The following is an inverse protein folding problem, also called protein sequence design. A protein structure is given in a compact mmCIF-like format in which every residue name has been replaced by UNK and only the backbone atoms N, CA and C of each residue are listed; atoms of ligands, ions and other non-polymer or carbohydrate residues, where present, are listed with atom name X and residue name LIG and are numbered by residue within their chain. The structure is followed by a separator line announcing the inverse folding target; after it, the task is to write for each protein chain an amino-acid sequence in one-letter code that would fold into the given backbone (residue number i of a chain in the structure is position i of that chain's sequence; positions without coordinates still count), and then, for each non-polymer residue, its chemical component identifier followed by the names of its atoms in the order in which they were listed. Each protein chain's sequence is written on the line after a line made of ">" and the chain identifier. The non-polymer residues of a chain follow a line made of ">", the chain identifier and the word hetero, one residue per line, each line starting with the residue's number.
data_IF_764231154668
#
_entry.id   IF_764231154668
#
_cell.length_a   1.000
_cell.length_b   1.000
_cell.length_c   1.000
_cell.angle_alpha   90.00
_cell.angle_beta   90.00
_cell.angle_gamma   90.00
#
_symmetry.space_group_name_H-M   'P 1'
#
loop_
_entity.id
_entity.type
_entity.pdbx_description
1 polymer ?
#
# COMPACT_ATOMS: atom_id res chain seq x y z
N UNK A 1 11.89 -32.90 -13.26
CA UNK A 1 12.18 -31.49 -13.35
C UNK A 1 10.98 -31.20 -12.78
N UNK A 2 10.71 -31.23 -11.47
CA UNK A 2 9.51 -30.38 -10.86
C UNK A 2 9.97 -28.31 -10.80
N UNK A 3 8.54 -28.27 -12.10
CA UNK A 3 8.37 -26.70 -11.69
C UNK A 3 7.88 -26.45 -10.53
N UNK A 4 9.07 -25.89 -9.99
CA UNK A 4 8.31 -24.79 -8.66
C UNK A 4 7.41 -24.18 -8.80
N UNK A 5 6.47 -23.53 -8.08
CA UNK A 5 5.55 -22.77 -8.35
C UNK A 5 5.45 -21.71 -7.70
N UNK A 6 5.75 -20.70 -8.40
CA UNK A 6 5.99 -19.21 -8.16
C UNK A 6 4.56 -18.90 -7.16
N UNK A 7 4.46 -18.97 -5.86
CA UNK A 7 3.64 -18.34 -5.41
C UNK A 7 3.29 -16.66 -5.30
N UNK A 8 2.65 -16.45 -6.36
CA UNK A 8 2.12 -14.92 -6.05
C UNK A 8 1.27 -15.18 -5.34
N UNK A 9 1.29 -14.41 -4.60
CA UNK A 9 -0.16 -13.80 -3.52
C UNK A 9 -0.70 -12.15 -3.91
N UNK A 10 -2.10 -12.23 -4.70
CA UNK A 10 -2.75 -11.05 -5.02
C UNK A 10 -3.42 -10.90 -4.08
N UNK A 11 -3.37 -9.97 -3.43
CA UNK A 11 -4.45 -9.20 -2.69
C UNK A 11 -5.23 -7.92 -2.72
N UNK A 12 -6.62 -8.31 -3.69
CA UNK A 12 -7.24 -7.21 -3.58
C UNK A 12 -7.68 -6.16 -2.46
N UNK A 13 -7.68 -5.38 -2.71
CA UNK A 13 -7.88 -4.41 -0.99
C UNK A 13 -8.82 -3.35 -0.93
N UNK A 14 -9.39 -3.21 0.23
CA UNK A 14 -10.53 -1.99 0.21
C UNK A 14 -10.53 -1.60 2.07
N UNK A 15 -9.81 -2.14 2.59
CA UNK A 15 -9.70 -1.63 4.57
C UNK A 15 -8.26 -0.50 4.47
N UNK A 16 -7.96 -0.12 5.67
CA UNK A 16 -7.12 1.10 6.51
C UNK A 16 -5.76 -0.06 7.08
N UNK A 17 -5.98 -1.30 7.09
CA UNK A 17 -4.75 -2.33 7.01
C UNK A 17 -4.84 -3.32 6.42
N UNK A 18 -3.81 -4.33 5.54
CA UNK A 18 -3.79 -5.32 5.16
C UNK A 18 -2.62 -6.36 5.53
N UNK A 19 -2.16 -7.48 5.50
CA UNK A 19 -1.04 -8.13 5.92
C UNK A 19 -0.75 -9.29 5.30
N UNK A 20 0.39 -10.37 4.97
CA UNK A 20 0.48 -11.13 4.27
C UNK A 20 1.41 -11.59 5.60
N UNK A 21 1.30 -13.05 5.62
CA UNK A 21 2.19 -13.53 6.83
C UNK A 21 3.10 -14.84 6.04
N UNK A 22 4.06 -14.53 6.26
CA UNK A 22 5.17 -15.49 5.24
C UNK A 22 5.73 -16.76 5.92
N UNK A 23 5.74 -17.74 5.11
CA UNK A 23 5.13 -18.97 5.18
C UNK A 23 6.57 -19.92 4.83
N UNK A 24 7.15 -19.26 3.90
CA UNK A 24 8.69 -19.58 3.73
C UNK A 24 9.91 -18.61 3.42
N UNK A 25 10.59 -18.77 5.09
CA UNK A 25 11.75 -17.72 5.25
C UNK A 25 12.45 -17.51 3.54
N UNK A 26 13.04 -16.40 3.65
CA UNK A 26 13.24 -16.06 2.26
C UNK A 26 14.11 -14.62 1.86
N UNK A 27 14.30 -14.17 0.99
CA UNK A 27 14.64 -12.84 0.44
C UNK A 27 13.25 -12.86 -0.72
N UNK A 28 12.38 -11.50 -0.39
CA UNK A 28 11.27 -11.40 -1.34
C UNK A 28 11.26 -9.69 -1.68
N UNK A 29 10.67 -9.75 -2.84
CA UNK A 29 10.32 -8.44 -3.46
C UNK A 29 8.98 -8.19 -3.34
N UNK A 30 8.72 -7.08 -2.58
CA UNK A 30 7.13 -6.76 -2.23
C UNK A 30 7.08 -5.64 -2.55
N UNK A 31 5.82 -5.50 -3.95
CA UNK A 31 4.82 -4.29 -4.15
C UNK A 31 3.83 -3.98 -3.94
N UNK A 32 4.12 -2.48 -3.40
CA UNK A 32 2.33 -2.16 -2.98
C UNK A 32 1.82 -1.11 -4.18
N UNK A 33 0.37 -1.10 -4.40
CA UNK A 33 -0.07 0.04 -5.45
C UNK A 33 -1.11 0.12 -4.67
N UNK A 34 -1.69 1.41 -3.93
CA UNK A 34 -3.00 1.87 -3.34
C UNK A 34 -3.08 3.17 -4.01
N UNK A 35 -4.73 2.51 -4.83
CA UNK A 35 -5.65 3.98 -5.40
C UNK A 35 -6.40 4.06 -4.41
N UNK A 36 -6.76 5.90 -3.69
CA UNK A 36 -7.04 6.13 -2.84
C UNK A 36 -7.35 7.43 -3.23
N UNK A 37 -8.44 8.39 -2.34
CA UNK A 37 -8.64 9.51 -2.62
C UNK A 37 -8.30 10.20 -1.01
N UNK A 38 -7.26 11.29 -1.22
CA UNK A 38 -6.73 12.10 0.38
C UNK A 38 -7.73 12.28 1.08
N UNK A 39 -7.68 11.89 2.33
CA UNK A 39 -8.68 12.70 3.18
C UNK A 39 -8.85 13.99 2.77
N UNK A 40 -9.92 14.96 3.06
CA UNK A 40 -10.09 16.25 2.87
C UNK A 40 -10.26 17.09 4.64
N UNK A 41 -8.51 16.62 5.32
CA UNK A 41 -8.57 17.45 6.25
C UNK A 41 -7.09 17.99 6.34
N UNK A 42 -6.67 18.88 7.34
CA UNK A 42 -5.76 19.45 7.18
C UNK A 42 -4.81 18.46 7.69
N UNK A 43 -4.61 17.99 7.67
CA UNK A 43 -3.59 16.45 8.11
C UNK A 43 -3.51 15.93 7.01
N UNK A 44 -2.15 15.37 6.62
CA UNK A 44 -1.57 14.61 5.92
C UNK A 44 -1.58 13.03 6.20
N UNK A 45 -2.19 12.31 5.09
CA UNK A 45 -2.09 11.33 5.60
C UNK A 45 -0.71 9.98 5.07
N UNK A 46 -0.70 9.28 5.19
CA UNK A 46 0.37 8.15 4.93
C UNK A 46 0.01 6.86 4.15
N UNK A 47 1.02 6.17 4.12
CA UNK A 47 0.90 4.78 3.05
C UNK A 47 2.09 4.41 3.32
N UNK A 48 1.92 3.56 4.87
CA UNK A 48 3.25 2.99 5.05
C UNK A 48 3.05 1.15 4.59
N UNK A 49 4.69 0.77 4.36
CA UNK A 49 4.73 -0.53 4.21
C UNK A 49 5.40 -0.93 5.56
N UNK A 50 5.16 -1.87 6.02
CA UNK A 50 5.71 -2.72 7.33
C UNK A 50 6.22 -3.87 6.98
N UNK A 51 7.09 -3.76 7.87
CA UNK A 51 7.64 -5.24 8.09
C UNK A 51 7.63 -5.52 9.81
N UNK A 52 6.94 -6.55 10.22
CA UNK A 52 6.69 -7.20 11.37
C UNK A 52 6.57 -5.86 12.53
N UNK A 53 6.06 -5.02 11.71
CA UNK A 53 5.20 -3.88 12.46
C UNK A 53 6.43 -2.55 12.47
N UNK A 54 7.49 -2.34 11.78
CA UNK A 54 8.23 -1.62 11.74
C UNK A 54 8.13 -1.73 10.20
N UNK A 55 8.15 0.66 10.01
CA UNK A 55 7.89 0.87 8.86
C UNK A 55 9.05 1.04 8.09
N UNK A 56 9.18 0.28 6.57
CA UNK A 56 10.16 -0.16 6.18
C UNK A 56 10.12 1.49 4.87
N UNK A 57 8.92 1.67 4.34
CA UNK A 57 8.54 2.39 3.65
C UNK A 57 7.54 3.36 3.95
N UNK A 58 7.67 4.59 3.63
CA UNK A 58 6.17 5.87 3.59
C UNK A 58 6.34 6.82 2.71
N UNK A 59 5.04 6.87 2.00
CA UNK A 59 4.84 8.05 1.14
C UNK A 59 3.81 8.69 1.71
N UNK A 60 3.72 9.87 1.80
CA UNK A 60 2.71 11.20 2.01
C UNK A 60 1.37 10.83 0.90
N UNK A 61 0.32 10.92 1.22
CA UNK A 61 -0.59 11.16 0.48
C UNK A 61 -1.44 12.59 0.48
N UNK A 62 -0.41 13.36 0.86
CA UNK A 62 -0.59 14.93 0.55
C UNK A 62 -2.25 14.94 1.42
N UNK A 63 -2.03 16.71 0.99
CA UNK A 63 -3.46 17.06 1.85
C UNK A 63 -4.42 17.67 0.67
N UNK A 64 -5.65 17.26 0.12
CA UNK A 64 -7.05 17.96 -0.77
C UNK A 64 -6.99 19.61 -0.04
N UNK A 65 -5.91 20.59 0.15
CA UNK A 65 -6.20 21.85 0.39
C UNK A 65 -5.60 22.71 -1.13
N UNK A 66 -7.42 22.94 -2.13
CA UNK A 66 -7.36 24.19 -3.19
C UNK A 66 -8.49 24.91 -2.71
N UNK A 67 -7.72 26.06 -3.23
CA UNK A 67 -8.80 27.49 -2.40
C UNK A 67 -8.65 27.87 -4.28
N UNK A 68 -9.89 27.39 -4.94
CA UNK A 68 -10.33 28.63 -6.03
C UNK A 68 -11.30 29.55 -5.03
N UNK A 69 -10.75 31.27 -5.18
CA UNK A 69 -11.42 32.16 -4.98
C UNK A 69 -12.31 32.84 -5.83
N UNK A 70 -12.54 32.12 -6.90
CA UNK A 70 -13.22 32.51 -7.86
C UNK A 70 -14.85 31.91 -8.10
N UNK A 71 -14.79 30.76 -8.13
CA UNK A 71 -16.55 30.33 -7.95
C UNK A 71 -17.30 29.65 -6.78
N UNK A 72 -16.01 29.76 -5.44
CA UNK A 72 -17.03 29.52 -4.73
C UNK A 72 -17.24 27.65 -4.42
N UNK A 73 -16.29 27.27 -5.23
CA UNK A 73 -16.61 25.76 -5.24
C UNK A 73 -15.94 25.42 -3.99
N UNK A 74 -16.67 23.92 -3.35
CA UNK A 74 -16.30 23.71 -2.33
C UNK A 74 -14.67 22.41 -2.56
N UNK A 75 -14.27 22.23 -1.49
CA UNK A 75 -13.12 21.45 -1.35
C UNK A 75 -13.37 19.64 -2.25
N UNK A 76 -12.78 19.67 -3.47
CA UNK A 76 -12.36 18.64 -4.10
C UNK A 76 -10.91 17.83 -4.02
N UNK A 77 -11.33 16.50 -3.47
CA UNK A 77 -10.00 15.74 -3.10
C UNK A 77 -9.97 15.21 -5.01
N UNK A 78 -8.71 14.71 -5.13
CA UNK A 78 -8.71 13.93 -6.74
C UNK A 78 -8.45 12.32 -6.05
N UNK A 79 -8.83 11.60 -6.84
CA UNK A 79 -8.57 9.99 -7.10
C UNK A 79 -6.87 10.02 -7.54
N UNK A 80 -6.16 9.21 -6.61
CA UNK A 80 -4.63 9.47 -7.04
C UNK A 80 -4.71 7.62 -6.70
N UNK A 81 -2.88 7.76 -7.03
CA UNK A 81 -2.27 6.52 -6.77
C UNK A 81 -1.44 6.70 -6.26
N UNK A 82 -0.27 5.57 -5.39
CA UNK A 82 1.08 5.67 -4.52
C UNK A 82 1.68 4.12 -4.68
N UNK A 83 2.49 3.93 -5.60
CA UNK A 83 3.36 2.47 -5.57
C UNK A 83 4.33 3.09 -4.21
N UNK A 84 4.75 1.46 -3.89
CA UNK A 84 5.66 1.22 -2.66
C UNK A 84 6.32 -0.07 -3.29
N UNK A 85 7.92 0.14 -3.30
CA UNK A 85 8.40 -1.12 -3.58
C UNK A 85 9.67 -1.40 -2.68
N UNK A 86 10.08 -2.64 -2.12
CA UNK A 86 11.08 -3.20 -1.43
C UNK A 86 11.77 -4.08 -1.77
N UNK A 87 12.73 -4.59 -1.29
CA UNK A 87 13.19 -5.88 -1.48
C UNK A 87 13.47 -6.14 0.48
N UNK A 88 13.08 -7.07 0.81
CA UNK A 88 13.03 -7.67 2.14
C UNK A 88 13.81 -9.12 2.79
N UNK A 89 14.48 -9.48 2.96
CA UNK A 89 14.80 -10.40 3.96
C UNK A 89 13.57 -11.07 4.91
N UNK A 90 12.91 -12.07 5.02
CA UNK A 90 11.79 -12.49 6.02
C UNK A 90 11.91 -13.43 5.88
N UNK A 91 11.79 -13.84 8.02
CA UNK A 91 11.58 -15.46 8.48
C UNK A 91 10.48 -15.81 8.45
N UNK A 92 9.97 -17.50 8.99
CA UNK A 92 8.89 -17.83 8.97
C UNK A 92 8.01 -16.93 9.89
N UNK A 93 6.63 -16.78 9.71
CA UNK A 93 5.60 -16.16 11.17
C UNK A 93 5.88 -14.75 10.66
N UNK A 94 6.54 -14.22 10.06
CA UNK A 94 6.97 -12.75 9.78
C UNK A 94 5.68 -12.12 9.03
N UNK A 95 5.27 -10.83 9.30
CA UNK A 95 4.55 -10.34 8.69
C UNK A 95 4.62 -9.09 7.25
N UNK A 96 4.22 -9.40 6.19
CA UNK A 96 4.55 -7.50 6.02
C UNK A 96 2.64 -7.39 6.20
N UNK A 97 2.97 -5.60 5.62
CA UNK A 97 1.26 -4.82 5.93
C UNK A 97 1.57 -4.38 5.16
N UNK A 98 0.45 -3.20 5.07
CA UNK A 98 0.51 -1.93 4.69
C UNK A 98 -0.77 -1.36 5.19
N UNK A 99 -0.47 -0.36 5.95
CA UNK A 99 -1.02 0.78 6.49
C UNK A 99 -1.47 2.18 5.78
N UNK A 100 -2.87 2.28 5.58
CA UNK A 100 -3.20 3.50 5.57
C UNK A 100 -3.97 4.47 6.50
N UNK A 101 -3.88 5.79 6.36
CA UNK A 101 -4.09 6.74 7.24
C UNK A 101 -4.61 7.76 6.33
N UNK A 102 -5.45 8.66 6.55
CA UNK A 102 -6.48 9.88 6.15
C UNK A 102 -6.49 9.89 5.02
N UNK A 103 -6.92 8.24 4.23
CA UNK A 103 -7.10 8.55 3.01
C UNK A 103 -8.69 7.41 2.83
N UNK A 104 -9.09 7.68 1.81
CA UNK A 104 -10.23 6.46 1.43
C UNK A 104 -10.32 5.56 0.06
N UNK A 105 -10.33 4.00 0.24
CA UNK A 105 -10.47 3.21 -0.56
C UNK A 105 -11.44 4.13 -2.23
N UNK A 106 -10.87 3.81 -3.27
CA UNK A 106 -11.56 4.37 -4.39
C UNK A 106 -12.30 2.80 -4.95
N UNK A 107 -13.81 2.85 -5.04
CA UNK A 107 -14.20 1.69 -5.67
C UNK A 107 -14.13 1.46 -7.30
N UNK A 108 -13.72 2.13 -8.07
CA UNK A 108 -13.60 2.42 -9.60
C UNK A 108 -12.02 1.63 -9.49
N UNK A 109 -11.29 1.48 -8.51
CA UNK A 109 -10.11 0.96 -8.97
C UNK A 109 -9.42 0.34 -7.78
N UNK A 110 -8.47 -1.03 -8.34
CA UNK A 110 -8.42 -2.04 -7.12
C UNK A 110 -6.53 -1.16 -6.51
N UNK A 111 -6.80 -1.84 -5.40
CA UNK A 111 -5.03 -1.87 -4.66
C UNK A 111 -4.50 -3.24 -4.96
N UNK A 112 -3.32 -3.18 -4.46
CA UNK A 112 -2.39 -4.66 -4.67
C UNK A 112 -1.56 -4.29 -3.53
N UNK A 113 -1.19 -5.77 -2.89
CA UNK A 113 -0.06 -5.79 -2.22
C UNK A 113 0.21 -7.61 -2.92
N UNK A 114 2.03 -7.37 -3.46
CA UNK A 114 2.27 -8.41 -4.66
C UNK A 114 3.49 -8.63 -3.49
N UNK A 115 4.29 -10.18 -3.62
CA UNK A 115 4.93 -10.60 -3.20
C UNK A 115 5.45 -11.78 -3.75
N UNK A 116 6.88 -11.68 -4.48
CA UNK A 116 7.72 -12.61 -4.83
C UNK A 116 8.64 -12.73 -4.39
N UNK A 117 8.95 -14.29 -3.85
CA UNK A 117 10.41 -15.30 -3.36
C UNK A 117 11.17 -14.69 -4.39
N UNK A 118 12.38 -13.97 -4.39
CA UNK A 118 13.49 -14.20 -5.21
C UNK A 118 14.53 -15.31 -4.65
N UNK A 119 14.87 -15.69 -6.25
CA UNK A 119 15.65 -17.21 -5.81
C UNK A 119 14.98 -18.17 -5.42
N UNK A 120 15.54 -19.46 -6.00
CA UNK A 120 14.84 -20.77 -5.45
C UNK A 120 15.26 -21.88 -4.38
#
# INVERSE_FOLDING_TARGET
>A
MATKLFQLFLLIYFADKTSITVLHPGVYAVGVLVNYLPAQTNNGGTISLLKNGVQVQCAATGTAYYNDGYNGARYTSHQTSTSLMCIAQVEKDEFISVVCTESSAISTAASYLTVVRIGA
#
